data_IF_184444703847
#
_entry.id   IF_184444703847
#
_cell.length_a   1.000
_cell.length_b   1.000
_cell.length_c   1.000
_cell.angle_alpha   90.00
_cell.angle_beta   90.00
_cell.angle_gamma   90.00
#
_symmetry.space_group_name_H-M   'P 1'
#
loop_
_entity.id
_entity.type
_entity.pdbx_description
1 polymer ?
#
# COMPACT_ATOMS: atom_id res chain seq x y z
N UNK A 1 15.10 26.38 -16.19
CA UNK A 1 15.34 25.71 -15.59
C UNK A 1 13.66 25.14 -14.77
N UNK A 2 12.69 25.69 -15.12
CA UNK A 2 11.56 24.94 -15.09
C UNK A 2 10.80 24.17 -15.76
N UNK A 3 11.31 23.92 -17.18
CA UNK A 3 10.76 23.50 -18.13
C UNK A 3 10.97 22.09 -18.26
N UNK A 4 12.50 21.86 -17.68
CA UNK A 4 13.14 20.51 -17.80
C UNK A 4 12.60 19.79 -16.88
N UNK A 5 12.51 20.26 -15.55
CA UNK A 5 11.31 19.67 -14.33
C UNK A 5 10.52 19.12 -14.44
N UNK A 6 9.62 19.87 -15.61
CA UNK A 6 8.12 19.52 -15.68
C UNK A 6 7.80 18.39 -16.68
N UNK A 7 9.07 18.18 -17.62
CA UNK A 7 9.22 17.02 -18.60
C UNK A 7 9.91 15.56 -17.98
N UNK A 8 10.50 15.91 -17.23
CA UNK A 8 10.92 14.65 -16.17
C UNK A 8 9.65 13.77 -15.38
N UNK A 9 8.88 14.87 -14.92
CA UNK A 9 8.02 14.26 -13.72
C UNK A 9 6.77 13.86 -14.76
N UNK A 10 6.47 14.16 -15.81
CA UNK A 10 5.45 13.43 -16.75
C UNK A 10 6.19 12.37 -17.46
N UNK A 11 7.66 12.62 -18.12
CA UNK A 11 7.77 11.09 -18.42
C UNK A 11 7.79 10.03 -17.35
N UNK A 12 7.89 10.27 -16.51
CA UNK A 12 8.21 9.15 -14.61
C UNK A 12 6.23 8.83 -14.75
N UNK A 13 5.60 9.83 -14.71
CA UNK A 13 4.18 9.61 -14.70
C UNK A 13 3.58 7.92 -16.11
N UNK A 14 3.94 8.95 -17.19
CA UNK A 14 3.93 7.99 -17.92
C UNK A 14 4.54 6.40 -17.88
N UNK A 15 5.71 6.50 -17.78
CA UNK A 15 6.66 4.92 -17.52
C UNK A 15 5.47 4.16 -16.47
N UNK A 16 4.99 4.93 -15.09
CA UNK A 16 4.73 4.45 -13.78
C UNK A 16 3.28 3.60 -14.68
N UNK A 17 2.34 4.46 -15.32
CA UNK A 17 0.96 4.18 -16.00
C UNK A 17 1.23 3.22 -16.83
N UNK A 18 1.82 3.09 -18.47
CA UNK A 18 2.01 2.38 -18.81
C UNK A 18 2.94 1.01 -18.80
N UNK A 19 3.49 0.86 -17.45
CA UNK A 19 3.97 -0.33 -16.87
C UNK A 19 3.39 -1.44 -17.29
N UNK A 20 3.55 -2.62 -17.86
CA UNK A 20 2.69 -4.45 -17.77
C UNK A 20 2.54 -4.59 -16.48
N UNK A 21 2.58 -3.80 -15.08
CA UNK A 21 2.41 -4.47 -13.65
C UNK A 21 1.52 -3.15 -13.04
N UNK A 22 1.82 -2.32 -13.62
CA UNK A 22 0.52 -1.39 -13.11
C UNK A 22 -0.80 -1.59 -13.70
N UNK A 23 -0.68 -1.85 -15.17
CA UNK A 23 -2.33 -2.43 -15.77
C UNK A 23 -2.51 -3.88 -15.50
N UNK A 24 -1.57 -4.46 -14.19
CA UNK A 24 -2.30 -6.17 -13.74
C UNK A 24 -3.06 -5.48 -12.18
N UNK A 25 -2.29 -4.56 -11.71
CA UNK A 25 -2.55 -4.34 -10.28
C UNK A 25 -3.72 -3.10 -10.16
N UNK A 26 -4.01 -2.13 -10.80
CA UNK A 26 -5.03 -1.42 -11.34
C UNK A 26 -6.60 -1.76 -11.26
N UNK A 27 -6.33 -2.96 -11.65
CA UNK A 27 -7.56 -4.20 -12.16
C UNK A 27 -7.78 -4.11 -10.83
N UNK A 28 -7.04 -5.15 -10.03
CA UNK A 28 -7.40 -6.00 -8.75
C UNK A 28 -7.77 -4.90 -7.65
N UNK A 29 -6.93 -3.62 -7.68
CA UNK A 29 -7.50 -2.65 -6.55
C UNK A 29 -8.78 -1.71 -7.25
N UNK A 30 -8.91 -1.56 -8.22
CA UNK A 30 -10.13 -0.99 -8.30
C UNK A 30 -11.38 -1.62 -8.78
N UNK A 31 -11.41 -2.98 -9.43
CA UNK A 31 -12.53 -3.94 -9.69
C UNK A 31 -12.75 -5.24 -8.43
N UNK A 32 -11.45 -5.93 -8.57
CA UNK A 32 -11.87 -7.11 -7.72
C UNK A 32 -11.47 -6.65 -6.51
N UNK A 33 -11.04 -5.89 -6.10
CA UNK A 33 -11.40 -5.73 -4.96
C UNK A 33 -12.08 -4.73 -3.94
N UNK A 34 -12.91 -4.39 -4.68
CA UNK A 34 -14.29 -3.46 -4.67
C UNK A 34 -15.61 -4.69 -5.06
N UNK A 35 -15.75 -4.85 -5.57
CA UNK A 35 -16.31 -6.51 -5.92
C UNK A 35 -16.56 -7.54 -4.93
N UNK A 36 -15.07 -7.93 -4.37
CA UNK A 36 -14.91 -8.88 -2.90
C UNK A 36 -15.86 -7.72 -1.99
N UNK A 37 -15.51 -6.75 -1.71
CA UNK A 37 -15.93 -5.80 -0.59
C UNK A 37 -17.55 -6.00 -0.93
N UNK A 38 -18.23 -5.86 -1.86
CA UNK A 38 -19.46 -6.13 -2.46
C UNK A 38 -20.15 -7.35 -1.87
N UNK A 39 -19.85 -8.51 -2.34
CA UNK A 39 -20.54 -9.56 -1.70
C UNK A 39 -20.00 -10.16 -0.89
N UNK A 40 -18.67 -9.57 0.38
CA UNK A 40 -19.02 -9.52 1.87
C UNK A 40 -20.08 -9.16 2.52
N UNK A 41 -20.11 -7.93 2.13
CA UNK A 41 -20.87 -7.04 2.65
C UNK A 41 -22.28 -7.75 2.39
N UNK A 42 -22.70 -8.40 1.29
CA UNK A 42 -24.00 -8.96 0.49
C UNK A 42 -23.89 -10.44 2.06
N UNK A 43 -23.05 -11.25 1.73
CA UNK A 43 -22.94 -12.21 3.14
C UNK A 43 -23.16 -11.68 4.24
N UNK A 44 -22.71 -10.66 4.65
CA UNK A 44 -22.89 -10.59 6.03
C UNK A 44 -24.41 -9.70 6.02
N UNK A 45 -25.02 -9.34 5.36
CA UNK A 45 -26.91 -8.90 5.40
C UNK A 45 -27.18 -10.08 5.20
N UNK A 46 -27.17 -11.48 4.79
CA UNK A 46 -27.77 -12.56 4.65
C UNK A 46 -27.40 -13.01 6.30
N UNK A 47 -26.43 -13.10 6.75
CA UNK A 47 -26.35 -13.43 8.39
C UNK A 47 -26.74 -12.86 9.08
N UNK A 48 -26.88 -11.37 9.17
CA UNK A 48 -27.77 -10.26 9.67
C UNK A 48 -26.85 -9.65 10.16
N UNK A 49 -26.65 -8.29 10.46
CA UNK A 49 -25.55 -7.14 11.26
C UNK A 49 -25.27 -7.62 12.55
N UNK A 50 -26.35 -8.33 13.30
CA UNK A 50 -25.90 -7.98 14.94
C UNK A 50 -25.45 -9.69 15.35
N UNK A 51 -25.52 -10.42 13.89
CA UNK A 51 -24.51 -11.56 14.45
C UNK A 51 -23.11 -12.06 14.98
N UNK A 52 -23.03 -12.95 16.07
CA UNK A 52 -22.12 -13.05 16.44
C UNK A 52 -21.21 -14.30 16.18
N UNK A 53 -20.40 -14.73 16.84
CA UNK A 53 -20.03 -16.15 16.71
C UNK A 53 -20.62 -17.48 17.52
N UNK A 54 -21.43 -16.44 18.67
CA UNK A 54 -22.27 -17.37 19.37
C UNK A 54 -23.52 -17.90 18.92
N UNK A 55 -24.44 -16.76 17.78
CA UNK A 55 -25.57 -17.11 17.46
C UNK A 55 -25.71 -17.87 15.70
N UNK A 56 -23.86 -17.91 15.42
CA UNK A 56 -24.02 -18.24 14.28
C UNK A 56 -22.42 -18.64 14.40
N UNK A 57 -22.63 -19.71 14.16
CA UNK A 57 -21.45 -20.50 14.06
C UNK A 57 -20.13 -20.37 12.98
N UNK A 58 -20.87 -20.20 12.09
CA UNK A 58 -20.20 -19.72 10.62
C UNK A 58 -19.05 -18.12 10.85
N UNK A 59 -19.47 -17.82 11.84
CA UNK A 59 -18.25 -16.53 12.30
C UNK A 59 -17.29 -16.67 12.88
N UNK A 60 -16.10 -16.74 13.10
CA UNK A 60 -14.88 -16.34 13.84
C UNK A 60 -15.08 -15.30 14.83
N UNK A 61 -15.18 -14.13 14.01
CA UNK A 61 -15.51 -12.38 15.06
C UNK A 61 -16.62 -12.02 14.66
N UNK A 62 -16.96 -11.23 15.92
CA UNK A 62 -18.58 -10.82 15.83
C UNK A 62 -18.49 -9.44 14.79
N UNK A 63 -19.32 -8.98 13.86
CA UNK A 63 -19.60 -8.11 12.98
C UNK A 63 -19.00 -7.14 12.75
N UNK A 64 -18.54 -6.68 12.79
CA UNK A 64 -17.98 -5.26 12.78
C UNK A 64 -19.22 -4.04 12.79
N UNK A 65 -19.49 -3.02 13.13
CA UNK A 65 -19.97 -1.80 13.17
C UNK A 65 -20.57 -1.52 11.59
N UNK A 66 -21.47 -1.48 11.30
CA UNK A 66 -21.73 -1.11 10.13
C UNK A 66 -21.00 0.10 9.12
N UNK A 67 -20.58 0.92 9.69
CA UNK A 67 -19.75 1.68 9.76
C UNK A 67 -18.32 1.64 9.19
N UNK A 68 -17.49 0.24 9.68
CA UNK A 68 -16.77 -0.12 9.48
C UNK A 68 -16.79 -1.37 8.35
N UNK A 69 -17.97 -1.86 7.77
CA UNK A 69 -18.09 -3.05 6.84
C UNK A 69 -16.93 -2.40 5.79
N UNK A 70 -16.25 -3.43 5.26
CA UNK A 70 -15.20 -3.20 4.01
C UNK A 70 -14.13 -2.50 3.95
N UNK A 71 -13.63 -2.79 5.22
CA UNK A 71 -12.17 -2.39 5.77
C UNK A 71 -11.33 -3.87 5.49
N UNK A 72 -12.44 -5.05 5.99
CA UNK A 72 -11.60 -6.12 5.78
C UNK A 72 -11.21 -6.65 4.16
N UNK A 73 -11.60 -6.36 3.26
CA UNK A 73 -11.25 -6.39 1.89
C UNK A 73 -9.65 -5.67 1.62
N UNK A 74 -9.22 -4.56 2.10
CA UNK A 74 -8.24 -3.64 2.24
C UNK A 74 -6.91 -4.34 2.50
N UNK A 75 -6.80 -5.54 2.92
CA UNK A 75 -5.67 -6.50 3.20
C UNK A 75 -5.12 -7.12 2.20
N UNK A 76 -6.20 -7.72 1.18
CA UNK A 76 -6.40 -7.89 -0.56
C UNK A 76 -5.42 -7.04 -1.29
N UNK A 77 -5.67 -5.64 -0.87
CA UNK A 77 -5.41 -4.82 -2.04
C UNK A 77 -3.70 -4.19 -1.11
N UNK A 78 -3.50 -4.16 -0.06
CA UNK A 78 -2.26 -3.72 -0.01
C UNK A 78 -1.37 -5.39 -0.40
N UNK A 79 -1.80 -6.15 -0.51
CA UNK A 79 -0.69 -7.33 -1.53
C UNK A 79 -0.48 -6.74 -2.17
N UNK A 80 -1.53 -6.41 -3.38
CA UNK A 80 -1.11 -6.08 -4.89
C UNK A 80 -0.31 -5.08 -4.85
N UNK A 81 -0.30 -3.67 -4.53
CA UNK A 81 0.43 -2.70 -3.49
C UNK A 81 1.92 -3.14 -3.17
N UNK A 82 2.03 -3.72 -2.36
CA UNK A 82 3.65 -4.46 -1.86
C UNK A 82 4.01 -4.55 -3.53
N UNK A 83 3.51 -5.32 -4.09
CA UNK A 83 4.11 -6.32 -5.37
C UNK A 83 4.54 -5.38 -6.29
N UNK A 84 3.54 -4.26 -6.19
CA UNK A 84 3.95 -3.44 -7.45
C UNK A 84 5.00 -2.23 -7.13
N UNK A 85 4.90 -2.03 -5.39
CA UNK A 85 5.85 -1.34 -5.42
C UNK A 85 7.56 -1.74 -5.67
N UNK A 86 7.87 -3.30 -5.37
CA UNK A 86 9.13 -3.90 -5.74
C UNK A 86 9.01 -3.96 -7.04
N UNK A 87 8.02 -4.20 -7.83
CA UNK A 87 8.17 -4.00 -9.45
C UNK A 87 8.64 -2.83 -9.59
N UNK A 88 8.30 -1.82 -9.28
CA UNK A 88 8.33 -0.30 -9.98
C UNK A 88 10.13 -0.07 -9.53
N UNK A 89 9.99 -0.53 -7.88
CA UNK A 89 11.72 -0.22 -7.54
C UNK A 89 12.44 -0.97 -8.01
N UNK A 90 12.47 -1.97 -8.98
CA UNK A 90 13.36 -2.95 -9.64
C UNK A 90 13.53 -2.62 -10.74
N UNK A 91 12.49 -2.05 -11.51
CA UNK A 91 12.51 -1.57 -12.62
C UNK A 91 13.36 -1.05 -14.12
N UNK A 92 13.83 -0.36 -13.02
CA UNK A 92 14.86 0.89 -13.78
C UNK A 92 16.49 0.01 -14.00
N UNK A 93 16.34 -1.22 -13.29
CA UNK A 93 17.48 -2.16 -13.37
C UNK A 93 17.41 -3.27 -14.17
N UNK A 94 16.26 -3.13 -15.00
CA UNK A 94 16.08 -4.22 -16.21
C UNK A 94 15.75 -3.37 -17.38
N UNK A 95 16.69 -4.20 -18.69
CA UNK A 95 16.91 -3.64 -20.29
C UNK A 95 17.49 -2.19 -19.98
N UNK A 96 18.38 -1.91 -19.64
CA UNK A 96 19.42 -0.57 -19.79
C UNK A 96 18.20 0.01 -19.32
N UNK A 97 17.25 0.41 -18.73
CA UNK A 97 16.37 1.47 -18.59
C UNK A 97 17.32 2.35 -17.89
N UNK A 98 17.42 1.97 -16.61
CA UNK A 98 18.90 3.29 -15.95
C UNK A 98 19.11 3.93 -16.81
N UNK A 99 20.59 3.51 -18.04
CA UNK A 99 21.17 4.38 -19.11
C UNK A 99 20.09 5.45 -19.32
N UNK A 100 19.54 4.68 -20.03
CA UNK A 100 18.31 5.73 -20.79
C UNK A 100 17.92 7.18 -20.37
N UNK A 101 17.02 6.41 -18.68
CA UNK A 101 16.51 7.47 -18.16
C UNK A 101 17.75 9.01 -17.53
N UNK A 102 19.41 8.50 -17.23
CA UNK A 102 20.22 9.09 -16.92
C UNK A 102 21.24 9.97 -18.02
N UNK A 103 20.74 9.42 -19.38
CA UNK A 103 21.31 10.35 -20.24
C UNK A 103 20.30 11.50 -20.25
N UNK A 104 18.78 11.32 -20.29
CA UNK A 104 17.82 12.55 -20.50
C UNK A 104 17.80 13.28 -19.15
N UNK A 105 18.26 12.99 -17.55
CA UNK A 105 18.81 13.69 -16.69
C UNK A 105 19.76 13.18 -16.21
N UNK A 106 21.02 13.90 -16.52
CA UNK A 106 22.59 13.98 -16.03
C UNK A 106 22.73 13.61 -14.33
N UNK A 107 22.00 14.32 -13.50
CA UNK A 107 22.27 14.50 -12.28
C UNK A 107 20.86 13.66 -11.27
N UNK A 108 21.86 12.28 -10.74
CA UNK A 108 21.68 11.39 -10.59
C UNK A 108 20.56 11.58 -9.30
N UNK A 109 20.44 12.93 -8.09
CA UNK A 109 20.31 12.82 -7.08
C UNK A 109 18.86 13.72 -7.69
N UNK A 110 18.59 14.78 -8.67
CA UNK A 110 17.61 15.10 -9.48
C UNK A 110 16.55 13.88 -9.42
N UNK A 111 17.15 13.10 -10.45
CA UNK A 111 16.37 11.47 -10.96
C UNK A 111 16.16 10.99 -10.03
N UNK A 112 16.89 10.43 -8.95
CA UNK A 112 16.35 10.00 -7.69
C UNK A 112 14.93 10.49 -6.99
N UNK A 113 15.26 11.81 -6.74
CA UNK A 113 14.13 12.32 -5.68
C UNK A 113 12.83 12.51 -6.49
N UNK A 114 13.06 12.66 -7.89
CA UNK A 114 11.66 13.40 -8.74
C UNK A 114 10.79 12.03 -9.11
N UNK A 115 11.87 11.02 -9.33
CA UNK A 115 11.02 9.23 -9.27
C UNK A 115 10.50 9.14 -8.12
N UNK A 116 11.38 9.08 -6.85
CA UNK A 116 10.63 8.93 -5.51
C UNK A 116 9.61 9.68 -5.25
N UNK A 117 9.01 10.65 -5.26
CA UNK A 117 8.49 12.01 -5.21
C UNK A 117 7.27 11.41 -6.47
N UNK A 118 7.14 11.55 -7.65
CA UNK A 118 6.26 11.05 -8.49
C UNK A 118 5.84 9.86 -8.26
N UNK A 119 6.51 8.55 -7.92
CA UNK A 119 6.00 7.11 -7.50
C UNK A 119 5.35 7.34 -6.23
N UNK A 120 5.20 8.26 -5.23
CA UNK A 120 4.85 8.07 -4.17
C UNK A 120 3.42 9.28 -3.77
N UNK A 121 3.10 9.48 -4.97
CA UNK A 121 2.65 10.62 -5.15
C UNK A 121 1.09 9.85 -6.02
N UNK A 122 1.60 8.88 -7.10
CA UNK A 122 1.22 8.13 -7.98
C UNK A 122 0.43 7.12 -6.66
N UNK A 123 1.35 6.34 -5.94
CA UNK A 123 0.82 5.30 -5.00
C UNK A 123 -0.34 6.16 -4.09
N UNK A 124 -0.01 6.99 -3.24
CA UNK A 124 -0.69 7.53 -2.87
C UNK A 124 -2.70 7.72 -3.14
N UNK A 125 -2.54 8.64 -4.09
CA UNK A 125 -3.87 8.56 -4.86
C UNK A 125 -4.10 7.19 -5.33
N UNK A 126 -3.77 6.45 -5.83
CA UNK A 126 -4.04 4.86 -5.98
C UNK A 126 -4.58 4.21 -5.12
N UNK A 127 -3.90 4.65 -3.59
CA UNK A 127 -4.22 3.36 -2.41
C UNK A 127 -5.55 4.29 -1.89
N UNK A 128 -6.15 5.69 -1.77
CA UNK A 128 -7.10 6.46 -1.20
C UNK A 128 -8.14 6.30 -1.99
N UNK A 129 -7.95 6.18 -3.78
CA UNK A 129 -9.37 6.01 -4.67
C UNK A 129 -9.93 4.15 -4.37
N UNK A 130 -8.80 3.33 -4.30
CA UNK A 130 -9.19 1.79 -4.29
C UNK A 130 -9.88 1.76 -2.86
N UNK A 131 -9.46 2.33 -1.58
CA UNK A 131 -10.31 2.41 -0.64
C UNK A 131 -11.56 2.84 -0.20
N UNK A 132 -11.05 3.96 -0.66
CA UNK A 132 -12.93 4.36 -0.66
C UNK A 132 -13.97 3.99 -1.69
N UNK A 133 -13.55 3.05 -2.80
CA UNK A 133 -14.51 2.37 -3.71
C UNK A 133 -14.09 0.81 -3.27
N UNK A 134 -13.43 0.80 -2.32
CA UNK A 134 -13.99 -0.78 -1.48
C UNK A 134 -14.96 -0.14 -0.34
N UNK A 135 -14.87 0.45 0.21
CA UNK A 135 -15.80 0.86 1.55
C UNK A 135 -17.23 1.28 0.84
N UNK A 136 -17.48 1.96 -0.05
CA UNK A 136 -18.48 2.45 -1.10
C UNK A 136 -19.18 1.76 -1.61
N UNK A 137 -18.93 0.45 -2.20
CA UNK A 137 -18.89 -0.64 -2.88
C UNK A 137 -19.70 -2.03 -1.47
N UNK A 138 -19.01 -2.22 -0.69
CA UNK A 138 -19.44 -2.91 0.19
C UNK A 138 -20.91 -1.87 1.72
N UNK A 139 -20.74 -0.82 1.43
CA UNK A 139 -21.86 0.51 1.85
C UNK A 139 -23.13 0.27 0.74
N UNK A 140 -22.96 -0.04 -0.34
CA UNK A 140 -23.59 0.12 -1.59
C UNK A 140 -24.67 -1.70 -0.97
N UNK A 141 -23.77 -2.32 -0.86
CA UNK A 141 -23.75 -4.00 -1.23
C UNK A 141 -24.06 -4.44 0.28
N UNK A 142 -24.55 -3.36 1.29
CA UNK A 142 -25.93 -3.56 2.23
C UNK A 142 -27.02 -3.26 2.21
N UNK A 143 -27.27 -2.60 0.85
CA UNK A 143 -28.42 -1.91 0.67
C UNK A 143 -28.84 -0.85 1.46
N UNK A 144 -30.36 -0.86 1.76
CA UNK A 144 -30.81 -0.03 3.00
C UNK A 144 -30.40 0.34 4.34
N UNK A 145 -29.52 -0.81 4.77
CA UNK A 145 -28.80 -0.82 6.02
C UNK A 145 -27.54 0.19 5.78
N UNK A 146 -27.36 0.21 4.57
CA UNK A 146 -25.94 0.94 4.24
C UNK A 146 -25.78 2.28 4.26
N UNK A 147 -24.63 2.86 4.84
CA UNK A 147 -24.68 4.30 4.69
C UNK A 147 -24.63 4.79 2.89
N UNK A 148 -24.83 5.98 2.59
CA UNK A 148 -24.71 6.80 1.79
C UNK A 148 -23.34 6.94 1.61
N UNK A 149 -22.30 6.34 0.26
CA UNK A 149 -20.84 6.29 -0.31
C UNK A 149 -20.29 8.20 0.61
N UNK A 150 -21.11 8.79 -0.29
CA UNK A 150 -21.12 10.44 -0.05
C UNK A 150 -21.44 10.66 1.51
N UNK A 151 -22.10 10.30 1.75
CA UNK A 151 -22.22 10.72 3.30
C UNK A 151 -21.83 10.05 4.36
N UNK A 152 -20.38 9.38 4.03
CA UNK A 152 -19.62 9.21 5.45
C UNK A 152 -19.44 9.38 6.76
N UNK A 153 -19.39 9.03 8.00
CA UNK A 153 -19.13 9.61 9.01
C UNK A 153 -16.98 10.01 9.07
N UNK A 154 -16.96 11.21 9.75
CA UNK A 154 -16.14 11.66 9.85
C UNK A 154 -14.86 10.62 10.18
N UNK A 155 -15.23 9.69 10.82
CA UNK A 155 -14.54 8.76 11.65
C UNK A 155 -13.97 7.92 10.68
N UNK A 156 -15.10 7.51 9.78
CA UNK A 156 -14.83 6.07 8.38
C UNK A 156 -13.63 7.38 7.76
N UNK A 157 -13.66 8.60 6.91
CA UNK A 157 -12.67 9.31 6.89
C UNK A 157 -11.90 9.22 7.07
N UNK A 158 -11.60 9.78 8.35
CA UNK A 158 -10.04 9.28 9.06
C UNK A 158 -9.90 7.96 9.08
N UNK A 159 -10.18 6.88 9.10
CA UNK A 159 -9.55 5.31 8.85
C UNK A 159 -9.58 5.41 7.42
N UNK A 160 -9.92 5.97 6.23
CA UNK A 160 -9.82 5.97 4.99
C UNK A 160 -8.44 6.27 4.58
N UNK A 161 -8.01 7.15 5.75
CA UNK A 161 -6.55 8.57 5.38
C UNK A 161 -5.39 7.71 5.67
N UNK A 162 -6.53 7.04 6.92
CA UNK A 162 -4.90 6.14 7.63
C UNK A 162 -4.81 5.14 7.52
N UNK A 163 -5.63 4.48 6.56
CA UNK A 163 -5.46 3.40 5.39
C UNK A 163 -4.40 3.55 3.99
N UNK A 164 -5.00 4.66 3.55
CA UNK A 164 -4.52 5.17 2.64
C UNK A 164 -2.44 5.47 2.69
N UNK A 165 -2.57 6.05 3.95
CA UNK A 165 -1.12 6.33 4.49
C UNK A 165 -0.41 4.93 4.23
N UNK A 166 -0.90 3.99 5.20
CA UNK A 166 -0.68 3.12 5.54
C UNK A 166 -0.11 2.07 4.27
N UNK A 167 -0.74 1.77 2.75
CA UNK A 167 -0.83 1.65 2.34
C UNK A 167 0.53 1.68 1.15
N UNK A 168 0.19 3.20 1.35
CA UNK A 168 1.22 3.72 0.78
C UNK A 168 2.89 3.92 1.00
N UNK A 169 2.56 4.27 2.78
CA UNK A 169 4.30 3.57 3.27
C UNK A 169 4.55 2.79 2.96
N UNK A 170 3.98 1.29 3.03
CA UNK A 170 4.08 0.04 2.86
C UNK A 170 4.67 -0.34 1.29
N UNK A 171 3.92 0.24 0.55
CA UNK A 171 4.69 0.56 -1.05
C UNK A 171 5.18 1.03 -1.03
N UNK A 172 5.88 2.37 -0.68
CA UNK A 172 7.03 3.15 -0.98
C UNK A 172 8.34 2.62 -0.24
N UNK A 173 8.36 1.27 1.15
CA UNK A 173 9.28 0.57 1.54
C UNK A 173 9.64 -0.20 0.37
N UNK A 174 8.60 -1.09 0.12
CA UNK A 174 8.85 -1.93 -0.70
C UNK A 174 9.49 -1.50 -1.96
N UNK A 175 9.19 -0.47 -2.61
CA UNK A 175 9.99 0.15 -3.37
C UNK A 175 11.51 0.54 -3.50
N UNK A 176 11.82 1.30 -2.23
CA UNK A 176 12.59 1.42 -1.61
C UNK A 176 14.06 0.42 -1.63
N UNK A 177 13.03 -0.95 -0.59
CA UNK A 177 14.01 -1.61 -0.35
C UNK A 177 14.35 -2.32 -2.29
N UNK A 178 13.52 -2.79 -3.05
CA UNK A 178 13.42 -3.14 -4.46
C UNK A 178 14.54 -2.20 -5.42
N UNK A 179 14.47 -1.04 -5.37
CA UNK A 179 15.65 -0.15 -5.57
C UNK A 179 16.60 -0.46 -5.14
N UNK A 180 16.98 -0.69 -3.59
CA UNK A 180 18.52 -0.58 -2.50
C UNK A 180 19.09 -2.15 -3.72
N UNK A 181 18.28 -3.18 -3.64
CA UNK A 181 18.71 -4.32 -3.43
C UNK A 181 19.01 -4.82 -5.57
N UNK A 182 18.33 -3.90 -6.46
CA UNK A 182 18.05 -3.98 -7.67
C UNK A 182 17.48 -4.90 -8.20
N UNK A 183 16.31 -5.56 -7.09
CA UNK A 183 15.64 -6.84 -7.97
C UNK A 183 14.13 -6.66 -6.98
N UNK A 184 13.37 -6.95 -7.33
CA UNK A 184 12.13 -6.99 -6.63
C UNK A 184 11.91 -8.60 -5.34
N UNK A 185 12.93 -9.17 -5.41
CA UNK A 185 12.64 -10.59 -4.79
C UNK A 185 12.94 -10.26 -3.28
N UNK A 186 13.61 -9.37 -2.85
CA UNK A 186 14.43 -8.94 -2.07
C UNK A 186 13.43 -8.34 -1.11
N UNK A 187 12.53 -7.39 -1.57
CA UNK A 187 11.46 -6.65 -1.01
C UNK A 187 10.20 -7.59 -0.78
N UNK A 188 10.26 -8.68 -1.98
CA UNK A 188 8.74 -9.00 -1.83
C UNK A 188 8.72 -10.57 -0.66
N UNK A 189 10.32 -10.95 -0.42
CA UNK A 189 10.32 -11.76 0.96
C UNK A 189 10.39 -11.13 2.53
N UNK A 190 11.08 -9.89 2.04
CA UNK A 190 10.64 -9.09 3.49
C UNK A 190 9.59 -8.98 3.86
N UNK A 191 8.71 -8.53 3.03
CA UNK A 191 7.11 -7.83 3.44
C UNK A 191 6.44 -8.45 3.44
N UNK A 192 5.90 -9.87 1.98
CA UNK A 192 5.05 -10.73 2.04
C UNK A 192 4.67 -11.49 3.23
N UNK A 193 5.53 -12.00 3.64
CA UNK A 193 5.63 -13.03 5.09
C UNK A 193 4.90 -12.24 6.23
N UNK A 194 5.00 -11.10 6.41
CA UNK A 194 4.57 -9.94 7.35
C UNK A 194 2.98 -9.95 7.09
N UNK A 195 2.72 -10.00 5.77
CA UNK A 195 1.45 -9.70 5.81
C UNK A 195 0.27 -10.78 5.77
N UNK A 196 1.70 -12.08 5.94
CA UNK A 196 0.50 -13.45 5.87
C UNK A 196 0.64 -14.14 7.56
N UNK A 197 0.54 -13.05 8.46
CA UNK A 197 0.49 -13.34 9.87
C UNK A 197 1.85 -13.20 10.49
N UNK A 198 2.68 -13.89 9.75
CA UNK A 198 4.29 -13.46 10.45
C UNK A 198 4.33 -12.68 11.38
N UNK A 199 3.62 -11.42 10.75
CA UNK A 199 3.99 -10.03 12.15
C UNK A 199 3.36 -10.35 13.23
N UNK A 200 1.75 -10.83 13.56
CA UNK A 200 1.43 -11.07 14.04
C UNK A 200 1.51 -12.08 14.88
N UNK A 201 2.16 -13.71 14.76
CA UNK A 201 2.82 -14.79 15.10
C UNK A 201 3.82 -14.23 16.09
N UNK A 202 4.67 -12.83 15.04
CA UNK A 202 6.37 -12.83 15.82
C UNK A 202 5.66 -11.79 17.13
N UNK A 203 4.77 -11.44 16.32
CA UNK A 203 4.57 -9.63 17.71
C UNK A 203 4.06 -10.55 19.13
N UNK A 204 3.35 -11.88 19.25
CA UNK A 204 2.83 -12.45 20.07
C UNK A 204 4.07 -13.07 21.13
N UNK A 205 5.07 -13.29 20.38
CA UNK A 205 6.27 -13.80 21.02
C UNK A 205 7.65 -12.76 21.65
N UNK A 206 7.65 -12.04 20.60
CA UNK A 206 8.71 -10.91 20.83
C UNK A 206 8.23 -9.41 20.57
N UNK A 207 8.68 -8.50 21.86
CA UNK A 207 7.71 -7.58 21.55
C UNK A 207 8.37 -6.52 20.38
N UNK A 208 9.57 -6.56 20.52
CA UNK A 208 10.09 -5.67 19.25
C UNK A 208 9.35 -6.33 18.11
N UNK A 209 9.04 -7.18 17.72
CA UNK A 209 8.07 -7.67 16.20
C UNK A 209 7.00 -6.38 16.36
N UNK A 210 6.05 -5.96 17.32
CA UNK A 210 5.65 -5.23 17.02
C UNK A 210 5.74 -4.15 16.17
N UNK A 211 7.01 -3.40 15.83
CA UNK A 211 7.81 -2.26 15.29
C UNK A 211 7.97 -2.87 13.48
N UNK A 212 7.57 -3.82 13.38
CA UNK A 212 7.25 -4.37 11.98
C UNK A 212 6.77 -3.93 10.95
N UNK A 213 7.30 -3.29 10.07
CA UNK A 213 6.39 -2.60 9.14
C UNK A 213 5.01 -2.51 8.89
N UNK A 214 4.60 -3.96 8.40
CA UNK A 214 3.35 -4.45 8.27
C UNK A 214 2.63 -4.67 9.52
N UNK A 215 3.09 -4.67 10.83
CA UNK A 215 2.22 -5.11 11.56
C UNK A 215 2.49 -3.19 11.99
N UNK A 216 3.11 -2.35 12.23
CA UNK A 216 2.77 -1.09 11.94
C UNK A 216 1.47 -0.50 11.31
N UNK A 217 1.76 -0.95 9.82
CA UNK A 217 1.04 -0.54 8.87
C UNK A 217 -0.60 -1.27 8.63
N UNK A 218 -0.86 -2.39 9.94
CA UNK A 218 -2.00 -3.67 9.97
C UNK A 218 -2.62 -2.21 11.30
N UNK A 219 -2.32 -1.78 12.09
CA UNK A 219 -2.59 -0.91 13.41
C UNK A 219 -3.52 0.26 13.08
N UNK A 220 -3.07 0.70 11.62
CA UNK A 220 -3.75 1.90 10.86
C UNK A 220 -5.31 1.79 10.40
N UNK A 221 -5.36 0.55 10.43
CA UNK A 221 -6.30 -0.11 9.58
C UNK A 221 -7.64 0.01 10.62
N UNK A 222 -9.04 0.28 10.30
CA UNK A 222 -10.06 0.32 11.97
C UNK A 222 -10.69 -1.00 12.35
N UNK A 223 -10.29 -2.16 11.41
CA UNK A 223 -10.78 -3.35 11.47
C UNK A 223 -9.49 -4.66 12.39
N UNK A 224 -8.30 -3.56 12.40
CA UNK A 224 -7.26 -4.70 13.44
C UNK A 224 -7.25 -4.97 14.73
N UNK A 225 -6.88 -6.19 14.59
CA UNK A 225 -7.11 -6.88 16.18
C UNK A 225 -5.75 -6.43 16.68
N UNK A 226 -5.27 -6.31 16.22
CA UNK A 226 -3.56 -6.23 16.53
C UNK A 226 -3.13 -4.35 17.29
N UNK A 227 -4.45 -3.74 17.83
CA UNK A 227 -4.26 -2.02 18.11
C UNK A 227 -3.27 -2.15 18.94
N UNK A 228 -1.73 -2.25 18.56
CA UNK A 228 -0.43 -2.04 19.24
C UNK A 228 0.05 -0.60 19.64
N UNK A 229 -0.66 0.22 19.19
CA UNK A 229 -0.10 1.66 19.52
C UNK A 229 -1.28 2.75 19.32
N UNK A 230 -0.89 3.87 19.48
CA UNK A 230 -1.50 4.91 19.14
C UNK A 230 -1.48 5.01 17.64
N UNK A 231 -2.52 5.90 16.68
CA UNK A 231 -2.60 5.65 15.18
C UNK A 231 -1.52 6.81 15.11
N UNK A 232 -1.20 7.53 15.56
CA UNK A 232 0.26 8.56 15.49
C UNK A 232 1.45 8.12 15.99
N UNK A 233 1.90 7.29 16.44
CA UNK A 233 2.92 6.24 16.76
C UNK A 233 3.51 5.43 15.80
N UNK A 234 2.17 4.77 14.85
CA UNK A 234 2.27 3.62 13.97
C UNK A 234 2.72 4.07 12.66
N UNK A 235 1.95 5.61 12.50
CA UNK A 235 2.47 6.43 11.55
C UNK A 235 4.20 6.85 11.66
N UNK A 236 4.17 7.45 12.64
CA UNK A 236 5.64 7.89 12.82
C UNK A 236 7.19 6.59 12.56
N UNK A 237 6.49 5.78 13.42
CA UNK A 237 7.48 4.45 13.56
C UNK A 237 7.63 3.93 11.46
N UNK A 238 6.61 3.50 11.44
CA UNK A 238 6.42 3.18 9.74
C UNK A 238 7.24 4.45 8.77
N UNK A 239 6.95 5.48 9.02
CA UNK A 239 7.36 6.52 8.27
C UNK A 239 9.22 6.94 8.52
N UNK A 240 9.46 6.32 9.71
CA UNK A 240 10.96 6.46 10.08
C UNK A 240 11.62 5.11 9.78
N UNK A 241 10.78 4.14 9.06
CA UNK A 241 11.34 3.11 7.98
C UNK A 241 11.76 3.16 6.74
N UNK A 242 10.62 4.40 5.96
CA UNK A 242 10.60 4.54 4.88
C UNK A 242 11.79 5.59 4.86
N UNK A 243 11.69 6.19 5.65
CA UNK A 243 12.90 7.30 5.29
C UNK A 243 14.34 6.83 5.74
N UNK A 244 14.50 6.10 6.25
CA UNK A 244 15.78 5.26 6.72
C UNK A 244 16.54 4.15 5.54
N UNK A 245 15.45 3.38 5.03
CA UNK A 245 15.53 2.55 3.28
C UNK A 245 15.57 3.46 2.50
N UNK A 246 14.76 4.49 2.16
CA UNK A 246 15.23 5.36 1.15
C UNK A 246 16.43 5.76 1.14
N UNK A 247 16.76 6.59 2.56
CA UNK A 247 18.10 7.48 2.39
C UNK A 247 18.78 6.25 2.09
N UNK A 248 19.04 4.88 2.56
CA UNK A 248 20.48 3.89 2.44
C UNK A 248 20.26 3.66 0.61
N UNK A 249 19.05 3.30 -0.16
CA UNK A 249 18.92 3.42 -1.31
C UNK A 249 19.62 4.70 -1.88
N UNK A 250 19.20 5.54 -1.67
CA UNK A 250 19.68 6.98 -2.34
C UNK A 250 21.35 6.85 -2.31
N UNK A 251 21.72 6.69 -1.07
CA UNK A 251 23.40 6.81 -0.99
C UNK A 251 23.88 5.74 -1.92
N UNK A 252 23.72 4.70 -1.82
CA UNK A 252 23.94 3.77 -2.86
C UNK A 252 23.88 4.25 -4.01
N UNK A 253 22.79 4.78 -5.07
CA UNK A 253 22.48 5.34 -5.85
C UNK A 253 23.23 5.89 -6.25
N UNK A 254 23.48 7.14 -5.36
CA UNK A 254 24.50 7.87 -5.44
C UNK A 254 26.18 7.91 -6.26
N UNK A 255 26.22 7.31 -5.33
CA UNK A 255 28.08 6.15 -4.95
C UNK A 255 28.07 4.99 -6.27
N UNK A 256 27.11 4.86 -6.92
CA UNK A 256 27.27 3.43 -8.02
C UNK A 256 27.61 4.25 -9.45
N UNK A 257 28.67 3.79 -9.83
CA UNK A 257 29.02 4.01 -11.28
C UNK A 257 28.14 3.17 -12.53
N UNK A 258 27.52 3.77 -13.03
CA UNK A 258 25.99 3.18 -14.02
C UNK A 258 26.86 2.92 -15.14
N UNK A 259 28.19 3.17 -15.55
CA UNK A 259 28.94 2.38 -16.44
C UNK A 259 29.25 1.53 -16.27
N UNK A 260 29.65 0.70 -15.54
CA UNK A 260 30.18 -1.02 -15.54
C UNK A 260 29.42 -2.02 -14.87
N UNK A 261 28.16 -1.85 -16.03
CA UNK A 261 26.97 -2.86 -15.96
C UNK A 261 27.53 -4.41 -16.22
N UNK A 262 28.29 -4.98 -16.35
CA UNK A 262 28.63 -6.44 -16.90
C UNK A 262 26.94 -7.07 -17.16
#
# INVERSE_FOLDING_TARGET
>A
MSSIKSHNTLSELYKIFYSRSTKIVLPIVFIFQPLLSYISSKQILAVGLNATPETNSSLVEPIPPIEYIGFEAILLGLFAMIILGAILGSMEYKNSSLRTSLLLCSNKAVFFVTKFFVTSVFIFIVSFVSIYLSIASAQFGLEREGLSPLILSNNVWYFILLGSLSWSLLTVLSYSIAFYFKSSLGSLLFLLPQVYNLGSFLADRIQLAKYLPVSLGQDLIATSPLKITTPGRSVLFLSTWVLVISSFAYYKFLKEDVGNGR
#
